data_IF_484068557749
#
_entry.id   IF_484068557749
#
_cell.length_a   1.000
_cell.length_b   1.000
_cell.length_c   1.000
_cell.angle_alpha   90.00
_cell.angle_beta   90.00
_cell.angle_gamma   90.00
#
_symmetry.space_group_name_H-M   'P 1'
#
loop_
_entity.id
_entity.type
_entity.pdbx_description
1 polymer ?
#
# COMPACT_ATOMS: atom_id res chain seq x y z
N UNK A 1 -3.74 10.67 13.67
CA UNK A 1 -5.21 10.80 13.68
C UNK A 1 -5.46 9.63 12.66
N UNK A 2 -5.28 8.68 12.68
CA UNK A 2 -4.94 7.90 11.73
C UNK A 2 -5.48 6.21 11.60
N UNK A 3 -6.17 5.36 12.59
CA UNK A 3 -6.38 4.40 12.37
C UNK A 3 -8.37 4.54 11.62
N UNK A 4 -8.67 5.54 13.12
CA UNK A 4 -9.96 5.03 11.98
C UNK A 4 -10.73 5.60 10.37
N UNK A 5 -9.63 6.52 9.91
CA UNK A 5 -10.19 7.07 8.46
C UNK A 5 -10.18 5.88 7.49
N UNK A 6 -8.51 5.12 7.42
CA UNK A 6 -8.14 4.09 7.02
C UNK A 6 -9.44 3.25 7.31
N UNK A 7 -9.55 2.56 8.04
CA UNK A 7 -11.07 1.59 7.97
C UNK A 7 -11.81 1.71 7.74
N UNK A 8 -12.82 2.90 7.50
CA UNK A 8 -13.41 3.87 6.98
C UNK A 8 -13.72 3.42 5.55
N UNK A 9 -12.46 3.79 5.20
CA UNK A 9 -12.12 3.88 3.51
C UNK A 9 -11.86 2.09 2.70
N UNK A 10 -11.38 1.08 4.09
CA UNK A 10 -11.47 -0.06 3.39
C UNK A 10 -12.98 -1.01 3.43
N UNK A 11 -13.70 -0.74 4.56
CA UNK A 11 -14.87 -0.86 4.48
C UNK A 11 -15.52 -0.42 3.60
N UNK A 12 -15.88 1.00 3.10
CA UNK A 12 -16.24 1.19 2.02
C UNK A 12 -16.14 0.74 0.73
N UNK A 13 -14.80 0.31 0.36
CA UNK A 13 -14.43 0.03 -0.87
C UNK A 13 -15.05 -1.78 -0.41
N UNK A 14 -14.78 -2.73 0.35
CA UNK A 14 -15.43 -3.99 0.44
C UNK A 14 -16.74 -3.67 0.59
N UNK A 15 -17.55 -2.72 0.95
CA UNK A 15 -18.81 -2.95 0.89
C UNK A 15 -19.46 -2.84 -0.79
N UNK A 16 -18.52 -1.63 -1.59
CA UNK A 16 -18.44 -1.59 -2.99
C UNK A 16 -18.02 -2.76 -3.67
N UNK A 17 -17.03 -3.25 -3.82
CA UNK A 17 -16.59 -4.47 -4.22
C UNK A 17 -17.13 -5.91 -4.51
N UNK A 18 -17.95 -5.87 -2.60
CA UNK A 18 -18.71 -7.32 -2.40
C UNK A 18 -20.19 -6.81 -3.22
N UNK A 19 -20.73 -5.69 -3.22
CA UNK A 19 -21.79 -5.45 -4.39
C UNK A 19 -22.03 -5.48 -5.46
N UNK A 20 -20.78 -5.28 -5.90
CA UNK A 20 -20.07 -5.96 -7.84
C UNK A 20 -20.28 -7.11 -8.08
N UNK A 21 -19.30 -7.85 -6.77
CA UNK A 21 -19.13 -9.15 -6.79
C UNK A 21 -20.95 -10.04 -6.75
N UNK A 22 -21.64 -9.58 -5.62
CA UNK A 22 -23.05 -9.86 -6.01
C UNK A 22 -23.91 -10.17 -6.97
N UNK A 23 -23.59 -8.85 -7.68
CA UNK A 23 -24.69 -8.25 -8.80
C UNK A 23 -23.55 -9.13 -10.35
N UNK A 24 -22.48 -9.30 -10.19
CA UNK A 24 -22.10 -10.31 -11.23
C UNK A 24 -22.35 -11.36 -11.40
N UNK A 25 -22.26 -12.43 -10.24
CA UNK A 25 -22.73 -13.21 -9.99
C UNK A 25 -24.07 -13.55 -10.09
N UNK A 26 -25.49 -12.68 -9.79
CA UNK A 26 -26.44 -12.42 -10.19
C UNK A 26 -26.58 -12.95 -11.67
N UNK A 27 -25.72 -12.09 -12.26
CA UNK A 27 -25.86 -11.64 -13.93
C UNK A 27 -25.42 -12.97 -14.33
N UNK A 28 -24.43 -14.29 -13.72
CA UNK A 28 -23.79 -15.00 -14.18
C UNK A 28 -25.52 -15.86 -14.07
N UNK A 29 -25.81 -16.37 -12.87
CA UNK A 29 -27.05 -17.29 -12.73
C UNK A 29 -28.13 -16.51 -13.55
N UNK A 30 -28.80 -15.73 -14.06
CA UNK A 30 -29.48 -15.53 -15.18
C UNK A 30 -29.07 -15.47 -16.21
N UNK A 31 -27.79 -15.20 -16.67
CA UNK A 31 -27.14 -15.50 -18.26
C UNK A 31 -26.40 -16.82 -18.58
N UNK A 32 -26.19 -17.64 -17.30
CA UNK A 32 -25.34 -19.12 -17.46
C UNK A 32 -23.85 -18.73 -18.20
N UNK A 33 -23.72 -17.63 -18.35
CA UNK A 33 -22.36 -16.86 -19.09
C UNK A 33 -21.07 -17.36 -18.01
N UNK A 34 -20.16 -18.04 -18.83
CA UNK A 34 -19.02 -18.76 -18.71
C UNK A 34 -18.38 -17.03 -18.48
N UNK A 35 -18.35 -16.59 -19.36
CA UNK A 35 -17.45 -15.07 -19.06
C UNK A 35 -18.29 -14.37 -18.32
N UNK A 36 -19.23 -14.21 -17.66
CA UNK A 36 -20.38 -13.46 -16.38
C UNK A 36 -19.66 -14.28 -15.68
N UNK A 37 -19.23 -15.01 -14.85
CA UNK A 37 -18.79 -16.59 -14.11
C UNK A 37 -17.29 -16.22 -13.41
N UNK A 38 -16.70 -15.73 -14.94
CA UNK A 38 -15.25 -15.54 -14.51
C UNK A 38 -15.05 -13.90 -13.99
N UNK A 39 -16.04 -12.99 -14.58
CA UNK A 39 -15.95 -11.44 -13.87
C UNK A 39 -16.67 -11.60 -12.46
N UNK A 40 -17.42 -12.43 -12.02
CA UNK A 40 -18.12 -12.69 -10.67
C UNK A 40 -16.61 -13.28 -9.96
N UNK A 41 -15.90 -14.14 -10.26
CA UNK A 41 -14.78 -14.72 -9.83
C UNK A 41 -13.81 -13.65 -9.61
N UNK A 42 -13.69 -12.94 -10.53
CA UNK A 42 -12.38 -11.40 -10.31
C UNK A 42 -13.10 -10.86 -9.17
N UNK A 43 -14.41 -10.11 -8.94
CA UNK A 43 -14.37 -9.09 -7.79
C UNK A 43 -14.81 -9.73 -6.86
N UNK A 44 -14.82 -11.19 -6.68
CA UNK A 44 -14.35 -11.74 -5.05
C UNK A 44 -13.30 -12.11 -4.62
N UNK A 45 -12.22 -11.97 -6.09
CA UNK A 45 -10.46 -11.92 -5.74
C UNK A 45 -10.49 -11.05 -5.32
N UNK A 46 -10.69 -9.43 -5.37
CA UNK A 46 -10.69 -8.25 -5.07
C UNK A 46 -11.37 -8.43 -4.07
N UNK A 47 -12.38 -8.76 -3.96
CA UNK A 47 -13.23 -8.57 -2.38
C UNK A 47 -12.41 -8.93 -1.53
N UNK A 48 -11.43 -10.11 -1.85
CA UNK A 48 -10.73 -10.46 -0.34
C UNK A 48 -9.77 -9.88 -0.62
N UNK A 49 -8.95 -9.19 -1.23
CA UNK A 49 -7.99 -7.97 -0.94
C UNK A 49 -8.57 -7.40 0.19
N UNK A 50 -9.61 -6.96 0.02
CA UNK A 50 -10.03 -5.83 1.52
C UNK A 50 -9.95 -6.70 2.77
N UNK A 51 -10.42 -7.78 2.66
CA UNK A 51 -10.83 -9.22 3.56
C UNK A 51 -9.09 -8.60 4.19
N UNK A 52 -7.97 -9.35 3.65
CA UNK A 52 -6.86 -9.30 4.08
C UNK A 52 -6.45 -8.11 4.49
N UNK A 53 -6.32 -7.21 3.92
CA UNK A 53 -6.53 -5.80 4.45
C UNK A 53 -6.56 -5.39 5.98
N UNK A 54 -8.06 -5.75 6.35
CA UNK A 54 -8.91 -5.93 7.48
C UNK A 54 -8.26 -6.59 8.15
N UNK A 55 -7.70 -7.86 8.33
CA UNK A 55 -7.37 -8.97 8.90
C UNK A 55 -5.97 -8.43 9.66
N UNK A 56 -4.91 -8.08 8.93
CA UNK A 56 -3.74 -7.07 9.05
C UNK A 56 -4.18 -5.99 9.59
N UNK A 57 -5.24 -5.24 9.24
CA UNK A 57 -5.48 -4.06 10.72
C UNK A 57 -5.88 -4.82 11.87
N UNK A 58 -6.13 -5.82 11.69
CA UNK A 58 -7.02 -6.32 12.98
C UNK A 58 -5.98 -7.11 14.00
N UNK A 59 -4.75 -7.65 13.24
CA UNK A 59 -3.94 -7.98 14.02
C UNK A 59 -2.80 -7.36 14.22
N UNK A 60 -2.45 -5.93 13.73
CA UNK A 60 -1.87 -5.07 13.90
C UNK A 60 -2.08 -4.46 15.65
N UNK A 61 -3.19 -4.50 15.64
CA UNK A 61 -3.72 -3.93 16.89
C UNK A 61 -3.60 -4.93 18.04
N UNK A 62 -2.94 -5.87 18.04
CA UNK A 62 -2.98 -6.89 19.21
C UNK A 62 -1.71 -6.39 19.99
N UNK A 63 -2.05 -6.37 21.38
CA UNK A 63 -0.57 -5.95 22.27
C UNK A 63 0.50 -6.65 21.91
N UNK A 64 1.83 -5.97 22.50
CA UNK A 64 3.16 -6.67 22.37
C UNK A 64 3.02 -7.99 23.47
N UNK A 65 3.74 -8.84 23.12
CA UNK A 65 3.70 -9.96 23.54
C UNK A 65 5.61 -10.03 24.13
N UNK A 66 5.87 -11.06 24.85
CA UNK A 66 7.47 -11.47 25.27
C UNK A 66 8.13 -12.21 23.88
N UNK A 67 7.35 -13.09 22.83
CA UNK A 67 8.38 -13.09 21.96
C UNK A 67 8.08 -11.98 20.72
N UNK A 68 7.07 -10.78 20.92
CA UNK A 68 7.24 -10.37 20.10
C UNK A 68 7.07 -8.84 21.11
N UNK A 69 7.90 -8.15 21.21
CA UNK A 69 8.22 -6.91 22.54
C UNK A 69 8.22 -5.71 21.72
N UNK A 70 8.21 -5.45 20.30
CA UNK A 70 7.60 -4.64 19.75
C UNK A 70 6.73 -4.54 19.12
N UNK A 71 5.24 -5.50 19.63
CA UNK A 71 3.97 -5.57 19.18
C UNK A 71 3.33 -6.11 17.81
N UNK A 72 2.76 -6.19 17.06
CA UNK A 72 2.59 -6.42 15.86
C UNK A 72 2.30 -5.48 14.76
N UNK A 73 2.70 -4.17 14.86
CA UNK A 73 2.36 -3.19 13.76
C UNK A 73 2.63 -3.47 11.97
N UNK A 74 4.27 -4.48 12.00
CA UNK A 74 4.03 -5.16 10.78
C UNK A 74 3.05 -5.94 10.30
N UNK A 75 2.27 -6.02 10.88
CA UNK A 75 1.00 -7.44 10.19
C UNK A 75 0.22 -6.85 8.99
N UNK A 76 0.36 -5.30 8.83
CA UNK A 76 -0.41 -4.14 8.29
C UNK A 76 0.60 -4.75 6.91
N UNK A 77 2.06 -4.35 7.16
CA UNK A 77 2.47 -4.75 5.52
C UNK A 77 2.49 -5.76 5.38
N UNK A 78 3.09 -7.32 6.45
CA UNK A 78 2.45 -8.19 6.16
C UNK A 78 1.73 -8.72 5.16
N UNK A 79 0.10 -8.44 5.66
CA UNK A 79 -1.39 -8.74 4.94
C UNK A 79 -1.26 -7.64 3.12
N UNK A 80 -0.32 -6.37 3.51
CA UNK A 80 -0.48 -6.30 1.85
C UNK A 80 0.53 -6.64 0.99
N UNK A 81 1.69 -7.22 1.55
CA UNK A 81 2.72 -7.49 1.12
C UNK A 81 1.69 -9.12 0.10
N UNK A 82 1.25 -9.65 1.39
CA UNK A 82 0.50 -10.86 0.91
C UNK A 82 -0.52 -10.77 -0.34
N UNK A 83 -1.15 -9.62 -0.30
CA UNK A 83 -2.13 -9.25 -1.32
C UNK A 83 -1.10 -8.80 -2.88
N UNK A 84 -0.51 -8.26 -2.33
CA UNK A 84 0.16 -7.63 -3.46
C UNK A 84 1.20 -9.18 -4.48
N UNK A 85 1.45 -10.06 -3.16
CA UNK A 85 1.69 -11.32 -4.07
C UNK A 85 0.96 -12.20 -4.82
N UNK A 86 -0.12 -12.57 -4.21
CA UNK A 86 -0.97 -13.60 -4.45
C UNK A 86 -1.67 -12.56 -5.58
N UNK A 87 -2.96 -11.73 -5.41
CA UNK A 87 -3.73 -11.06 -6.52
C UNK A 87 -3.25 -10.87 -7.63
N UNK A 88 -2.34 -10.07 -7.80
CA UNK A 88 -1.69 -8.99 -8.69
C UNK A 88 -0.81 -9.82 -9.77
N UNK A 89 0.56 -10.71 -9.04
CA UNK A 89 1.09 -11.95 -10.03
C UNK A 89 -0.10 -13.27 -10.36
N UNK A 90 -0.74 -13.40 -9.17
CA UNK A 90 -1.37 -14.44 -9.99
C UNK A 90 -2.39 -14.24 -10.96
N UNK A 91 -2.98 -12.96 -11.11
CA UNK A 91 -3.72 -12.26 -12.19
C UNK A 91 -3.11 -11.74 -13.11
N UNK A 92 -1.86 -11.22 -13.21
CA UNK A 92 -1.06 -11.56 -14.22
C UNK A 92 -0.63 -12.70 -15.01
N UNK A 93 -0.20 -13.68 -13.98
CA UNK A 93 -0.01 -15.23 -14.60
C UNK A 93 -1.22 -15.50 -15.56
N UNK A 94 -2.36 -15.19 -15.22
CA UNK A 94 -4.01 -16.06 -15.78
C UNK A 94 -3.97 -15.26 -17.20
N UNK A 95 -3.93 -13.69 -16.71
CA UNK A 95 -4.22 -12.81 -18.13
C UNK A 95 -2.99 -13.36 -18.94
N UNK A 96 -1.85 -13.06 -19.01
CA UNK A 96 -0.87 -13.59 -19.77
C UNK A 96 -1.04 -15.24 -20.27
N UNK A 97 -1.41 -16.04 -19.26
CA UNK A 97 -1.97 -17.28 -19.92
C UNK A 97 -2.97 -17.23 -21.15
N UNK A 98 -3.94 -16.70 -20.40
CA UNK A 98 -4.99 -16.50 -21.44
C UNK A 98 -4.92 -15.83 -22.91
N UNK A 99 -4.42 -14.66 -22.42
CA UNK A 99 -4.14 -13.67 -23.81
C UNK A 99 -3.05 -14.67 -24.94
N UNK A 100 -2.11 -15.14 -24.19
CA UNK A 100 -1.86 -16.09 -25.12
C UNK A 100 -2.31 -17.30 -26.01
N UNK A 101 -3.31 -17.74 -25.00
CA UNK A 101 -4.07 -18.99 -25.55
C UNK A 101 -5.15 -18.06 -27.00
N UNK A 102 -6.04 -17.24 -26.08
CA UNK A 102 -6.87 -16.82 -26.98
C UNK A 102 -6.18 -15.95 -28.60
N UNK A 103 -4.79 -15.84 -28.61
CA UNK A 103 -3.84 -15.73 -29.75
C UNK A 103 -3.40 -16.58 -30.28
N UNK A 104 -3.58 -17.76 -30.11
CA UNK A 104 -2.55 -19.31 -30.38
C UNK A 104 -3.98 -19.93 -30.86
N UNK A 105 -5.19 -19.76 -30.37
CA UNK A 105 -6.49 -20.47 -30.53
C UNK A 105 -7.17 -18.97 -30.85
N UNK A 106 -7.56 -18.53 -31.51
CA UNK A 106 -8.91 -17.52 -31.67
C UNK A 106 -10.30 -18.33 -32.12
N UNK A 107 -11.23 -17.96 -31.21
CA UNK A 107 -12.32 -17.93 -30.71
C UNK A 107 -13.42 -16.97 -31.29
N UNK A 108 -14.71 -16.79 -31.87
CA UNK A 108 -15.30 -16.10 -31.93
C UNK A 108 -15.88 -15.52 -30.97
N UNK A 109 -16.66 -14.08 -30.82
CA UNK A 109 -16.56 -13.39 -29.75
C UNK A 109 -18.45 -13.89 -29.43
N UNK A 110 -18.89 -14.83 -28.66
CA UNK A 110 -19.87 -15.18 -28.54
C UNK A 110 -21.17 -14.58 -28.65
N UNK A 111 -20.72 -13.13 -27.72
CA UNK A 111 -21.84 -11.97 -27.28
C UNK A 111 -21.27 -10.28 -26.97
N UNK A 112 -20.47 -10.28 -28.32
CA UNK A 112 -19.66 -9.11 -27.88
C UNK A 112 -19.94 -7.49 -27.85
N UNK A 113 -21.42 -7.72 -28.00
CA UNK A 113 -22.16 -5.90 -27.26
C UNK A 113 -22.51 -5.97 -25.79
N UNK A 114 -22.70 -7.55 -25.27
CA UNK A 114 -22.79 -7.57 -24.23
C UNK A 114 -21.45 -7.23 -23.33
N UNK A 115 -20.55 -8.20 -23.56
CA UNK A 115 -19.12 -7.74 -22.52
C UNK A 115 -18.71 -6.29 -23.30
N UNK A 116 -18.82 -5.08 -23.86
CA UNK A 116 -18.92 -3.84 -24.41
C UNK A 116 -19.91 -3.03 -23.02
N UNK A 117 -21.00 -3.12 -23.31
CA UNK A 117 -22.21 -3.10 -22.08
C UNK A 117 -21.37 -3.18 -20.73
N UNK A 118 -21.02 -4.25 -20.24
CA UNK A 118 -20.67 -4.65 -19.15
C UNK A 118 -19.36 -3.69 -18.54
N UNK A 119 -18.09 -3.70 -19.85
CA UNK A 119 -17.45 -2.92 -19.81
C UNK A 119 -17.19 -1.21 -19.54
N UNK A 120 -18.33 -0.54 -20.42
CA UNK A 120 -18.48 0.06 -20.05
C UNK A 120 -19.38 0.70 -18.68
N UNK A 121 -20.09 -0.11 -18.46
CA UNK A 121 -20.83 0.53 -16.62
C UNK A 121 -19.80 -0.28 -15.79
N UNK A 122 -18.96 -1.17 -15.66
CA UNK A 122 -17.44 -1.58 -14.89
C UNK A 122 -16.40 -0.28 -14.80
N UNK A 123 -16.45 0.24 -16.21
CA UNK A 123 -15.40 1.55 -16.36
C UNK A 123 -15.98 2.93 -15.58
N UNK A 124 -17.53 2.90 -15.51
CA UNK A 124 -18.24 4.13 -14.62
C UNK A 124 -18.03 3.82 -13.13
N UNK A 125 -17.89 2.37 -12.76
CA UNK A 125 -18.72 1.87 -11.65
C UNK A 125 -17.05 2.55 -10.82
N UNK A 126 -15.68 1.57 -11.66
CA UNK A 126 -14.41 1.87 -11.37
C UNK A 126 -13.87 3.21 -11.43
N UNK A 127 -14.38 4.06 -11.81
CA UNK A 127 -14.06 5.60 -12.19
C UNK A 127 -14.75 6.45 -10.85
N UNK A 128 -15.47 5.96 -10.30
CA UNK A 128 -16.21 6.40 -9.07
C UNK A 128 -15.36 5.78 -7.78
N UNK A 129 -14.88 4.73 -7.62
CA UNK A 129 -14.18 4.10 -6.62
C UNK A 129 -13.00 4.62 -6.71
N UNK A 130 -11.80 5.25 -7.71
CA UNK A 130 -10.84 5.45 -8.09
C UNK A 130 -10.98 7.28 -7.46
N UNK A 131 -12.00 7.63 -8.20
CA UNK A 131 -12.37 8.97 -7.88
C UNK A 131 -12.23 9.52 -6.05
N UNK A 132 -13.39 8.34 -5.55
CA UNK A 132 -13.00 8.42 -3.96
C UNK A 132 -11.56 8.53 -3.41
N UNK A 133 -10.99 6.90 -3.88
CA UNK A 133 -9.55 7.06 -3.58
C UNK A 133 -8.66 7.87 -3.80
N UNK A 134 -8.61 8.76 -4.95
CA UNK A 134 -7.73 9.69 -4.94
C UNK A 134 -8.42 11.42 -4.03
N UNK A 135 -9.82 11.10 -3.30
CA UNK A 135 -10.12 12.42 -2.38
C UNK A 135 -9.80 12.20 -1.48
N UNK A 136 -9.60 10.89 -1.17
CA UNK A 136 -9.27 10.44 0.97
C UNK A 136 -7.68 10.38 -0.02
N UNK A 137 -7.02 10.16 -0.39
CA UNK A 137 -5.54 10.31 -0.60
C UNK A 137 -5.13 11.64 -0.48
N UNK A 138 -5.86 12.38 -1.54
CA UNK A 138 -5.73 13.90 -1.68
C UNK A 138 -5.37 14.60 -0.07
N UNK A 139 -6.15 13.87 1.23
CA UNK A 139 -6.10 14.00 2.41
C UNK A 139 -4.67 14.43 3.17
N UNK A 140 -4.11 12.98 2.55
CA UNK A 140 -2.74 12.42 3.73
C UNK A 140 -1.50 12.70 2.54
N UNK A 141 -1.62 12.79 1.11
CA UNK A 141 -0.85 13.21 0.07
C UNK A 141 0.02 14.44 0.43
N UNK A 142 -0.51 15.91 1.05
CA UNK A 142 -0.10 17.27 0.84
C UNK A 142 0.37 16.96 -0.34
N UNK A 143 1.72 17.68 0.04
CA UNK A 143 2.37 18.25 -1.64
C UNK A 143 3.10 17.45 -1.91
N UNK A 144 2.80 15.98 -1.36
CA UNK A 144 3.49 15.27 -2.28
C UNK A 144 3.49 14.88 -3.44
N UNK A 145 3.90 14.85 -4.74
CA UNK A 145 3.84 13.84 -5.80
C UNK A 145 3.15 12.50 -5.43
N UNK A 146 2.08 12.19 -7.03
CA UNK A 146 1.41 10.85 -6.50
C UNK A 146 2.80 9.37 -6.77
N UNK A 147 3.93 9.80 -7.13
CA UNK A 147 4.86 8.67 -7.38
C UNK A 147 5.63 8.66 -5.86
N UNK A 148 5.58 10.06 -5.23
CA UNK A 148 6.56 10.34 -4.10
C UNK A 148 5.67 9.57 -2.65
N UNK A 149 4.12 9.74 -3.04
CA UNK A 149 3.28 9.08 -2.29
C UNK A 149 3.18 7.81 -1.94
N UNK A 150 2.88 6.98 -3.59
CA UNK A 150 3.30 5.62 -3.30
C UNK A 150 4.67 5.18 -2.48
N UNK A 151 6.13 6.02 -2.80
CA UNK A 151 6.85 5.13 -2.19
C UNK A 151 7.58 5.56 -0.98
N UNK A 152 6.55 6.99 -0.33
CA UNK A 152 6.78 7.32 1.01
C UNK A 152 5.79 7.42 1.51
N UNK A 153 4.50 6.83 1.42
CA UNK A 153 3.72 6.64 2.69
C UNK A 153 4.00 5.64 3.26
N UNK A 154 3.70 6.16 4.51
CA UNK A 154 4.05 4.44 5.80
C UNK A 154 2.76 3.41 5.37
N UNK A 155 1.63 4.15 5.50
CA UNK A 155 0.51 3.46 5.76
C UNK A 155 0.72 2.87 4.29
N UNK A 156 0.22 1.14 4.16
CA UNK A 156 0.10 0.45 2.94
C UNK A 156 -1.08 0.75 2.05
N UNK A 157 -2.29 0.80 2.68
CA UNK A 157 -3.47 0.45 2.17
C UNK A 157 -3.89 1.42 1.30
N UNK A 158 -3.53 2.38 1.16
CA UNK A 158 -3.74 4.15 0.47
C UNK A 158 -2.80 3.88 -0.89
N UNK A 159 -2.02 3.54 -0.91
CA UNK A 159 -0.64 3.22 -2.23
C UNK A 159 -1.69 1.94 -2.92
N UNK A 160 -1.60 0.92 -2.03
CA UNK A 160 -2.57 -0.11 -2.90
C UNK A 160 -3.55 -0.25 -3.62
N UNK A 161 -4.40 0.46 -2.47
CA UNK A 161 -6.06 0.69 -3.42
C UNK A 161 -6.16 1.70 -4.76
N UNK A 162 -4.88 2.45 -4.23
CA UNK A 162 -4.93 3.42 -5.76
C UNK A 162 -4.27 2.48 -6.60
N UNK A 163 -3.11 2.32 -6.75
CA UNK A 163 -2.37 1.14 -7.64
C UNK A 163 -3.60 0.26 -8.53
N UNK A 164 -3.94 -0.33 -7.85
CA UNK A 164 -5.37 -1.69 -7.88
C UNK A 164 -6.71 -0.77 -8.97
N UNK A 165 -7.06 0.12 -8.18
CA UNK A 165 -8.09 1.12 -9.13
C UNK A 165 -7.40 1.62 -10.19
N UNK A 166 -6.17 2.26 -10.45
CA UNK A 166 -5.74 2.80 -11.74
C UNK A 166 -5.38 1.06 -12.18
N UNK A 167 -5.17 0.42 -11.90
CA UNK A 167 -4.98 -1.07 -12.61
C UNK A 167 -6.17 -1.58 -13.60
N UNK A 168 -7.14 -2.00 -13.10
CA UNK A 168 -8.18 -2.11 -12.78
C UNK A 168 -9.03 -0.92 -14.44
N UNK A 169 -9.05 0.05 -14.08
CA UNK A 169 -9.12 1.07 -15.26
C UNK A 169 -8.66 1.45 -16.10
N UNK A 170 -7.39 1.30 -16.00
CA UNK A 170 -6.64 0.85 -17.57
C UNK A 170 -7.14 -0.76 -18.06
N UNK A 171 -6.85 -1.80 -16.94
CA UNK A 171 -7.26 -2.84 -17.80
C UNK A 171 -8.73 -3.25 -18.15
N UNK A 172 -9.61 -2.16 -18.01
CA UNK A 172 -11.18 -2.33 -18.62
C UNK A 172 -10.66 -1.59 -19.79
N UNK A 173 -9.95 -0.52 -20.10
CA UNK A 173 -9.71 0.60 -21.33
C UNK A 173 -9.55 -0.40 -21.63
N UNK A 174 -8.39 -1.22 -21.97
CA UNK A 174 -7.92 -2.39 -22.33
C UNK A 174 -8.08 -3.69 -23.32
N UNK A 175 -9.15 -3.71 -22.36
CA UNK A 175 -10.36 -4.71 -22.64
C UNK A 175 -10.94 -4.43 -23.88
N UNK A 176 -11.94 -2.86 -23.01
CA UNK A 176 -12.36 -2.78 -24.34
C UNK A 176 -12.21 -1.95 -25.55
N UNK A 177 -10.87 -1.77 -25.65
CA UNK A 177 -10.15 -1.49 -27.30
C UNK A 177 -9.69 -3.01 -27.67
N UNK A 178 -9.42 -3.97 -27.01
CA UNK A 178 -9.25 -5.73 -27.97
C UNK A 178 -10.56 -6.03 -28.10
N UNK A 179 -11.76 -5.96 -27.35
CA UNK A 179 -13.06 -6.18 -28.07
C UNK A 179 -13.57 -5.44 -29.25
N UNK A 180 -13.54 -3.60 -28.86
CA UNK A 180 -14.16 -2.82 -29.89
C UNK A 180 -13.37 -3.15 -31.14
N UNK A 181 -11.54 -3.81 -31.56
CA UNK A 181 -10.82 -3.70 -32.55
C UNK A 181 -11.61 -5.29 -32.98
N UNK A 182 -11.67 -6.07 -32.56
CA UNK A 182 -12.31 -7.24 -32.82
C UNK A 182 -13.74 -7.05 -33.31
N UNK A 183 -14.83 -6.53 -33.05
CA UNK A 183 -15.66 -5.90 -33.54
C UNK A 183 -15.42 -5.16 -34.87
N UNK A 184 -14.55 -4.71 -34.88
CA UNK A 184 -14.29 -3.72 -36.08
C UNK A 184 -13.74 -3.88 -37.30
N UNK A 185 -12.67 -5.13 -36.81
CA UNK A 185 -11.73 -5.75 -37.79
C UNK A 185 -12.01 -7.65 -38.33
N UNK A 186 -13.24 -7.92 -37.53
CA UNK A 186 -13.32 -9.27 -37.55
C UNK A 186 -12.75 -10.33 -36.86
N UNK A 187 -11.33 -9.32 -36.57
CA UNK A 187 -10.53 -10.58 -35.67
C UNK A 187 -10.26 -11.16 -34.58
N UNK A 188 -10.64 -12.01 -34.12
CA UNK A 188 -10.32 -12.07 -32.87
C UNK A 188 -8.97 -11.99 -31.53
N UNK A 189 -8.13 -12.05 -32.65
CA UNK A 189 -6.94 -11.78 -31.63
C UNK A 189 -6.16 -10.85 -31.28
N UNK A 190 -7.39 -9.47 -31.59
CA UNK A 190 -7.14 -8.31 -30.81
C UNK A 190 -8.00 -8.56 -29.14
N UNK A 191 -8.80 -8.78 -29.10
CA UNK A 191 -9.55 -9.00 -27.54
C UNK A 191 -8.09 -10.28 -27.17
N UNK A 192 -7.33 -11.50 -27.47
CA UNK A 192 -6.14 -11.85 -26.95
C UNK A 192 -5.12 -11.08 -26.82
N UNK A 193 -4.97 -9.79 -28.03
CA UNK A 193 -3.56 -8.89 -27.23
C UNK A 193 -4.38 -8.16 -26.40
N UNK A 194 -5.53 -7.19 -26.10
CA UNK A 194 -5.72 -6.71 -25.36
C UNK A 194 -6.02 -7.29 -23.71
N UNK A 195 -6.35 -8.85 -23.58
CA UNK A 195 -6.02 -9.80 -22.83
C UNK A 195 -4.48 -9.81 -22.06
N UNK A 196 -3.58 -9.85 -23.18
CA UNK A 196 -2.18 -9.62 -22.63
C UNK A 196 -1.19 -8.55 -22.31
N UNK A 197 -2.26 -7.41 -22.76
CA UNK A 197 -1.37 -6.27 -22.18
C UNK A 197 -2.27 -6.11 -21.22
N UNK A 198 -3.29 -6.60 -20.49
CA UNK A 198 -3.71 -6.67 -19.09
C UNK A 198 -2.45 -7.44 -18.30
N UNK A 199 -2.48 -8.62 -18.86
CA UNK A 199 -1.51 -9.25 -17.44
C UNK A 199 0.39 -9.13 -17.77
N UNK A 200 -0.03 -8.10 -18.57
CA UNK A 200 1.91 -7.36 -18.51
C UNK A 200 1.33 -5.67 -17.29
N UNK A 201 0.31 -5.80 -17.76
CA UNK A 201 0.30 -4.15 -16.46
C UNK A 201 0.00 -4.92 -15.52
N UNK A 202 -0.89 -5.51 -15.11
CA UNK A 202 -0.88 -5.92 -13.42
C UNK A 202 0.46 -7.00 -13.24
N UNK A 203 1.35 -7.45 -14.10
CA UNK A 203 2.63 -7.65 -13.76
C UNK A 203 3.30 -6.44 -13.17
N UNK A 204 3.52 -5.36 -14.02
CA UNK A 204 4.05 -4.17 -13.79
C UNK A 204 3.45 -3.51 -11.97
N UNK A 205 2.31 -3.61 -12.18
CA UNK A 205 1.74 -3.39 -10.58
C UNK A 205 2.07 -4.10 -9.29
N UNK A 206 2.07 -5.47 -9.85
CA UNK A 206 2.59 -6.55 -8.93
C UNK A 206 3.95 -6.46 -8.51
N UNK A 207 4.49 -6.08 -9.28
CA UNK A 207 6.32 -5.88 -9.29
C UNK A 207 6.32 -4.44 -7.91
N UNK A 208 5.75 -2.90 -8.67
CA UNK A 208 6.04 -2.01 -8.04
C UNK A 208 5.74 -2.28 -6.58
N UNK A 209 4.17 -2.52 -5.96
CA UNK A 209 3.64 -3.49 -5.08
C UNK A 209 4.90 -3.97 -4.39
N UNK A 210 5.12 -5.34 -4.76
CA UNK A 210 5.70 -5.91 -3.70
C UNK A 210 7.18 -5.59 -3.35
N UNK A 211 7.68 -4.70 -4.41
CA UNK A 211 9.21 -3.89 -3.93
C UNK A 211 8.49 -3.12 -2.93
N UNK A 212 7.49 -1.75 -2.95
CA UNK A 212 7.39 -1.30 -2.09
C UNK A 212 7.02 -1.84 -0.52
N UNK A 213 6.24 -3.22 -0.42
CA UNK A 213 5.51 -3.87 0.91
C UNK A 213 7.05 -4.43 1.52
N UNK A 214 7.59 -4.94 0.51
CA UNK A 214 9.27 -5.32 0.76
C UNK A 214 9.95 -4.57 1.80
N UNK A 215 9.80 -3.25 1.16
CA UNK A 215 10.92 -2.36 1.75
C UNK A 215 9.99 -1.86 3.05
N UNK A 216 8.93 -1.53 3.20
CA UNK A 216 8.44 -1.31 4.77
C UNK A 216 8.16 -2.92 5.75
N UNK A 217 8.07 -3.48 5.13
CA UNK A 217 8.31 -5.16 5.63
C UNK A 217 9.91 -4.81 6.72
N UNK A 218 10.86 -4.50 5.80
CA UNK A 218 11.99 -4.65 6.51
C UNK A 218 12.60 -3.49 7.23
N UNK A 219 11.49 -2.44 7.19
CA UNK A 219 11.41 -1.02 8.19
C UNK A 219 12.26 -0.02 7.76
N UNK A 220 11.35 0.63 6.90
CA UNK A 220 11.84 1.97 6.62
C UNK A 220 12.29 3.40 7.43
N UNK A 221 13.38 3.90 7.33
CA UNK A 221 13.36 4.84 8.62
C UNK A 221 12.47 6.50 8.30
N UNK A 222 12.17 7.01 9.64
CA UNK A 222 11.53 8.00 9.68
C UNK A 222 11.41 9.01 8.09
N UNK A 223 10.44 9.74 7.46
CA UNK A 223 10.84 10.54 6.46
C UNK A 223 11.62 12.07 6.64
N UNK A 224 11.78 12.43 5.79
CA UNK A 224 12.94 13.32 5.73
C UNK A 224 12.67 14.85 6.42
N UNK A 225 11.50 15.02 6.26
CA UNK A 225 10.45 15.65 7.07
C UNK A 225 10.54 15.56 8.91
N UNK A 226 10.44 14.36 8.97
CA UNK A 226 10.03 14.10 10.54
C UNK A 226 11.34 13.83 10.91
N UNK A 227 12.49 13.37 10.29
CA UNK A 227 13.71 12.89 10.83
C UNK A 227 14.36 14.89 10.88
N UNK A 228 14.15 15.50 10.24
CA UNK A 228 14.83 16.97 10.47
C UNK A 228 14.27 17.20 11.97
N UNK A 229 12.65 17.43 11.66
CA UNK A 229 12.07 18.03 13.46
C UNK A 229 12.32 16.89 14.18
N UNK A 230 12.80 15.36 14.64
CA UNK A 230 13.93 14.92 15.23
C UNK A 230 14.98 15.53 15.84
N UNK A 231 15.73 15.86 14.52
CA UNK A 231 17.00 16.74 14.60
C UNK A 231 16.33 17.54 15.50
N UNK A 232 15.62 18.52 15.41
CA UNK A 232 15.85 19.89 15.57
C UNK A 232 15.71 19.81 17.45
N UNK A 233 14.23 19.17 17.59
CA UNK A 233 13.77 18.57 18.71
C UNK A 233 15.08 17.85 19.63
N UNK A 234 15.79 17.34 19.15
CA UNK A 234 16.93 16.33 19.98
C UNK A 234 18.07 17.11 20.36
N UNK A 235 18.27 17.97 18.97
CA UNK A 235 19.29 19.43 19.54
C UNK A 235 19.05 20.26 20.47
N UNK A 236 17.80 20.42 20.57
CA UNK A 236 17.03 21.56 21.78
C UNK A 236 17.55 21.75 23.44
N UNK A 237 18.21 22.16 23.73
CA UNK A 237 18.10 22.61 25.49
C UNK A 237 19.47 22.26 25.72
N UNK A 238 19.51 20.58 26.68
CA UNK A 238 20.62 20.14 27.41
C UNK A 238 21.63 19.42 26.08
N UNK A 239 21.18 18.62 25.20
CA UNK A 239 21.91 18.47 24.17
C UNK A 239 22.91 19.00 23.69
N UNK A 240 24.13 18.79 23.76
CA UNK A 240 24.94 19.27 22.87
C UNK A 240 25.37 18.75 21.37
N UNK A 241 25.13 17.33 21.00
CA UNK A 241 25.16 17.21 20.00
C UNK A 241 24.50 15.49 19.83
N UNK A 242 23.50 15.30 18.52
CA UNK A 242 23.38 14.23 18.05
C UNK A 242 24.38 13.29 17.82
N UNK A 243 25.23 12.21 18.42
CA UNK A 243 26.19 11.46 17.81
C UNK A 243 26.18 10.25 16.66
N UNK A 244 24.72 9.50 17.11
CA UNK A 244 24.31 8.73 16.12
C UNK A 244 22.45 8.79 16.17
N UNK A 245 21.57 8.49 14.83
CA UNK A 245 20.16 8.61 14.83
C UNK A 245 20.01 7.68 14.37
N UNK A 246 19.32 6.74 14.50
CA UNK A 246 18.42 5.57 13.78
C UNK A 246 17.19 5.70 13.72
N UNK A 247 16.48 5.42 12.60
CA UNK A 247 15.21 5.42 12.85
C UNK A 247 14.36 4.59 12.14
N UNK A 248 13.42 3.64 12.49
CA UNK A 248 12.83 2.71 12.12
C UNK A 248 10.89 2.64 12.26
N UNK A 249 10.36 2.35 11.18
CA UNK A 249 8.66 2.64 11.25
C UNK A 249 8.86 0.84 11.97
N UNK A 250 8.22 0.23 12.87
CA UNK A 250 7.94 -0.55 13.48
C UNK A 250 6.25 -1.22 12.98
N UNK A 251 5.27 -0.21 12.57
CA UNK A 251 4.12 -0.15 11.80
C UNK A 251 3.73 1.01 11.61
N UNK A 252 2.40 1.25 10.78
CA UNK A 252 2.29 2.24 9.82
C UNK A 252 2.30 3.58 10.92
N UNK A 253 1.52 3.37 11.86
CA UNK A 253 1.51 4.59 12.89
C UNK A 253 2.82 4.71 14.04
N UNK A 254 4.12 4.17 14.05
CA UNK A 254 4.69 3.33 15.28
C UNK A 254 6.15 3.84 14.61
N UNK A 255 6.84 4.72 15.09
CA UNK A 255 8.08 5.11 14.68
C UNK A 255 9.16 4.66 15.79
N UNK A 256 9.97 4.26 15.58
CA UNK A 256 10.80 3.69 16.69
C UNK A 256 12.19 4.63 16.25
N UNK A 257 12.61 5.92 17.49
CA UNK A 257 13.78 6.55 17.01
C UNK A 257 14.55 5.90 18.47
N UNK A 258 15.67 5.57 17.95
CA UNK A 258 16.91 5.39 18.63
C UNK A 258 18.29 6.34 18.38
N UNK A 259 18.67 7.24 19.66
CA UNK A 259 19.92 8.17 19.23
C UNK A 259 20.84 7.98 20.60
N UNK A 260 21.80 8.30 20.29
CA UNK A 260 22.92 8.27 21.22
C UNK A 260 23.73 10.00 21.11
N UNK A 261 23.09 10.65 21.74
CA UNK A 261 23.46 12.39 21.93
C UNK A 261 24.51 12.35 22.89
N UNK A 262 25.04 13.54 22.90
CA UNK A 262 25.85 13.80 23.61
C UNK A 262 25.68 15.19 24.82
N UNK A 263 25.60 15.33 26.07
CA UNK A 263 24.55 16.20 26.64
C UNK A 263 26.34 17.12 27.34
N UNK A 264 25.77 17.88 27.82
CA UNK A 264 26.82 18.91 28.38
C UNK A 264 27.78 18.10 29.37
N UNK A 265 28.97 18.33 29.62
CA UNK A 265 29.94 17.79 30.50
C UNK A 265 29.87 18.66 31.89
N UNK A 266 29.69 17.42 33.04
CA UNK A 266 29.80 17.71 34.29
C UNK A 266 28.34 18.05 35.05
N UNK A 267 27.27 17.41 33.95
CA UNK A 267 26.05 17.44 34.58
C UNK A 267 26.15 15.81 35.44
N UNK A 268 25.01 16.70 36.61
CA UNK A 268 24.63 15.34 37.67
C UNK A 268 23.50 14.16 37.04
N UNK A 269 23.54 13.58 37.45
CA UNK A 269 22.85 12.06 36.93
C UNK A 269 21.70 12.18 37.00
N UNK A 270 20.85 12.76 37.67
CA UNK A 270 19.38 13.76 37.74
C UNK A 270 18.98 14.36 36.40
N UNK A 271 19.95 15.69 36.68
CA UNK A 271 19.92 16.35 35.33
C UNK A 271 20.37 15.59 34.15
N UNK A 272 21.27 14.87 34.09
CA UNK A 272 21.00 13.45 32.73
C UNK A 272 19.52 13.32 32.17
N UNK A 273 19.22 12.39 33.31
CA UNK A 273 17.93 11.47 33.18
C UNK A 273 16.58 12.78 32.40
N UNK A 274 17.06 13.81 33.25
CA UNK A 274 16.07 15.06 32.96
C UNK A 274 15.88 15.27 31.96
N UNK A 275 17.13 15.77 31.16
CA UNK A 275 17.09 16.36 29.63
C UNK A 275 17.08 15.09 28.77
N UNK A 276 17.32 13.81 29.18
CA UNK A 276 16.53 12.85 28.14
C UNK A 276 15.13 12.88 28.05
N UNK A 277 14.45 12.36 29.71
CA UNK A 277 12.91 12.57 29.48
C UNK A 277 12.63 14.03 28.45
N UNK A 278 12.95 15.50 29.04
CA UNK A 278 12.49 16.30 28.02
C UNK A 278 12.44 16.25 26.92
N UNK A 279 14.05 15.62 26.07
CA UNK A 279 14.52 15.22 24.58
C UNK A 279 13.13 14.37 24.06
N UNK A 280 12.68 13.00 24.97
CA UNK A 280 11.83 12.31 24.49
C UNK A 280 10.53 13.17 24.30
N UNK A 281 10.09 14.04 25.11
CA UNK A 281 8.82 14.36 24.96
C UNK A 281 8.81 15.85 24.20
N UNK A 282 9.44 16.19 23.44
CA UNK A 282 9.89 17.10 22.29
C UNK A 282 9.66 16.54 21.14
N UNK A 283 10.33 15.67 21.05
CA UNK A 283 10.38 14.42 19.80
C UNK A 283 8.83 13.96 19.96
N UNK A 284 8.39 13.26 20.94
CA UNK A 284 7.21 12.36 20.88
C UNK A 284 5.72 13.74 20.64
N UNK A 285 5.84 15.27 20.79
CA UNK A 285 4.87 16.11 20.51
C UNK A 285 4.87 16.51 19.23
N UNK A 286 6.15 16.65 18.82
CA UNK A 286 6.77 17.07 17.34
C UNK A 286 6.38 15.95 16.18
N UNK A 287 6.61 15.13 16.70
CA UNK A 287 6.82 13.60 15.22
C UNK A 287 5.59 12.64 16.33
N UNK A 288 4.62 12.31 16.36
CA UNK A 288 3.34 11.50 17.19
C UNK A 288 3.91 10.20 16.76
N UNK A 289 4.26 9.74 15.51
CA UNK A 289 4.08 8.84 14.91
C UNK A 289 5.28 7.72 15.94
N UNK A 290 6.64 8.67 16.80
CA UNK A 290 7.49 8.35 17.70
C UNK A 290 7.16 7.47 18.91
N UNK A 291 6.60 6.94 18.90
CA UNK A 291 6.43 6.13 20.20
C UNK A 291 7.38 5.71 20.96
N UNK A 292 8.40 4.51 20.18
CA UNK A 292 9.60 3.73 20.90
C UNK A 292 10.94 5.28 20.72
N UNK A 293 11.31 5.43 22.27
CA UNK A 293 12.53 6.25 22.01
C UNK A 293 13.31 5.98 22.96
N UNK A 294 14.48 5.72 22.41
CA UNK A 294 15.59 5.40 23.21
C UNK A 294 16.97 6.32 22.92
N UNK A 295 17.18 6.99 23.80
CA UNK A 295 18.08 8.01 23.75
C UNK A 295 19.10 7.55 24.76
N UNK A 296 20.33 7.15 24.10
CA UNK A 296 21.74 6.64 25.22
C UNK A 296 22.51 7.79 25.35
N UNK A 297 22.40 8.63 26.76
CA UNK A 297 23.92 9.42 26.62
C UNK A 297 24.87 8.65 26.12
N UNK A 298 26.04 9.71 25.87
CA UNK A 298 27.55 9.20 24.98
C UNK A 298 28.29 10.68 25.03
N UNK A 299 29.46 9.88 25.16
CA UNK A 299 30.90 11.25 25.18
C UNK A 299 31.17 11.36 23.30
N UNK A 300 30.99 12.18 22.57
CA UNK A 300 31.53 12.05 21.74
C UNK A 300 32.74 11.93 21.80
N UNK A 301 33.64 10.80 21.03
CA UNK A 301 35.12 10.50 20.71
C UNK A 301 35.33 10.89 19.24
N UNK A 302 35.84 12.26 19.22
CA UNK A 302 36.53 12.42 18.06
C UNK A 302 37.46 11.22 17.29
N UNK A 303 37.53 10.14 17.01
CA UNK A 303 38.37 9.38 16.57
C UNK A 303 39.67 9.83 15.56
N UNK A 304 40.39 10.32 16.08
CA UNK A 304 41.83 10.28 15.32
C UNK A 304 42.06 9.17 14.58
N UNK A 305 41.82 8.66 13.43
CA UNK A 305 42.00 7.46 12.50
C UNK A 305 43.49 8.01 12.06
N UNK A 306 44.19 7.58 13.08
CA UNK A 306 45.85 7.04 12.33
C UNK A 306 45.79 6.02 11.22
N UNK A 307 46.23 5.96 10.12
CA UNK A 307 45.62 4.76 9.08
C UNK A 307 46.58 3.36 9.66
#
# INVERSE_FOLDING_TARGET
MSAGGSTKAILAALGANAGIAVAKFVGFLVTGSSSMLAEAVHSVADTSNQGLLLLGQKTSQRRATTEHPFGFGRDRYFYSFIVALMLFSLGSVFALYEGTHKITHPEALTSPWVAIIILVLAIALESYSFYTAIVESKKIKGDATWWGFIRQSRTPELPVVLLEDAGALLGLVLALGGVGLTLATGEPVWDGIGTLCIGVLLGIIAIILIVEMKSLLIGEGATPAELAKIEDELATGKVQRIIHLRTQYIGPDELLVAAKIALRPGLPMEDVAQAIDDAEARVRNAVPAARLIYLEPDLYRTTVNTP
#
